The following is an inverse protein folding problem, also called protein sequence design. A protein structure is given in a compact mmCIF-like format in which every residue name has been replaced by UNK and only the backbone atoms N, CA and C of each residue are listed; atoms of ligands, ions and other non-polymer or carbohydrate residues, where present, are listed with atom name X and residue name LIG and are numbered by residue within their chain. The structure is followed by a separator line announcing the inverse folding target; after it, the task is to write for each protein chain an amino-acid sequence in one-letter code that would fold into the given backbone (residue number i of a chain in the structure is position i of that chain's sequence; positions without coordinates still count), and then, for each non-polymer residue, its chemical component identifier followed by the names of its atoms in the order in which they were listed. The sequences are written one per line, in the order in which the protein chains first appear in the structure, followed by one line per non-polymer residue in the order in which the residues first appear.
data_IF_826837761519
#
_entry.id   IF_826837761519
#
_cell.length_a   1.000
_cell.length_b   1.000
_cell.length_c   1.000
_cell.angle_alpha   90.00
_cell.angle_beta   90.00
_cell.angle_gamma   90.00
#
_symmetry.space_group_name_H-M   'P 1'
#
loop_
_entity.id
_entity.type
_entity.pdbx_description
1 polymer ?
#
# COMPACT_ATOMS: atom_id res chain seq x y z
N UNK A 1 38.85 -7.50 44.08
CA UNK A 1 38.58 -5.85 44.64
C UNK A 1 38.19 -5.13 43.36
N UNK A 2 37.15 -4.59 42.45
CA UNK A 2 36.54 -3.98 41.71
C UNK A 2 37.32 -3.62 40.33
N UNK A 3 36.64 -4.02 39.19
CA UNK A 3 36.28 -2.24 38.56
C UNK A 3 35.64 -3.28 37.33
N UNK A 4 34.83 -3.43 36.38
CA UNK A 4 34.00 -3.47 35.56
C UNK A 4 34.21 -1.83 34.74
N UNK A 5 34.55 -2.11 33.54
CA UNK A 5 34.29 -1.24 32.59
C UNK A 5 33.37 -1.20 32.21
N UNK A 6 32.30 -0.15 32.42
CA UNK A 6 31.33 -0.25 31.40
C UNK A 6 31.39 0.07 30.45
N UNK A 7 30.84 -0.16 29.31
CA UNK A 7 31.03 0.59 28.02
C UNK A 7 30.25 1.63 27.65
N UNK A 8 30.71 3.20 27.29
CA UNK A 8 30.38 3.80 27.48
C UNK A 8 29.29 3.61 26.11
N UNK A 9 28.28 4.35 26.11
CA UNK A 9 26.78 4.40 25.03
C UNK A 9 27.32 5.23 24.18
N UNK A 10 28.14 5.88 24.01
CA UNK A 10 28.79 7.00 23.42
C UNK A 10 29.41 6.88 22.50
N UNK A 11 29.95 5.31 22.63
CA UNK A 11 31.17 5.04 21.12
C UNK A 11 30.27 3.99 19.74
N UNK A 12 28.80 4.08 20.34
CA UNK A 12 28.16 3.50 19.76
C UNK A 12 27.65 4.30 17.92
N UNK A 13 27.80 5.47 18.33
CA UNK A 13 27.04 6.43 17.59
C UNK A 13 28.64 6.67 16.44
N UNK A 14 29.85 5.95 16.41
CA UNK A 14 30.48 6.56 15.43
C UNK A 14 30.80 5.60 14.63
N UNK A 15 30.06 4.42 14.20
CA UNK A 15 30.27 3.52 13.49
C UNK A 15 28.87 3.69 12.48
N UNK A 16 27.88 4.16 12.32
CA UNK A 16 26.94 4.39 11.40
C UNK A 16 27.40 5.37 10.63
N UNK A 17 28.43 6.06 9.98
CA UNK A 17 29.09 7.28 9.02
C UNK A 17 29.89 6.13 8.03
N UNK A 18 29.95 5.39 7.53
CA UNK A 18 30.23 4.69 6.52
C UNK A 18 30.04 3.61 5.55
N UNK A 19 28.80 3.92 5.55
CA UNK A 19 27.95 2.71 4.58
C UNK A 19 27.09 3.41 3.63
N UNK A 20 27.15 4.94 3.27
CA UNK A 20 26.07 5.48 2.38
C UNK A 20 26.18 5.34 1.33
N UNK A 21 27.08 4.32 0.36
CA UNK A 21 27.42 4.41 -1.25
C UNK A 21 27.08 2.93 -1.68
N UNK A 22 25.57 3.06 -2.13
CA UNK A 22 25.60 2.01 -3.15
C UNK A 22 23.55 2.28 -2.27
N UNK A 23 22.83 2.40 -3.04
CA UNK A 23 22.00 2.13 -4.88
C UNK A 23 21.48 3.31 -4.83
N UNK A 24 22.14 4.71 -5.89
CA UNK A 24 21.27 4.97 -6.49
C UNK A 24 21.14 4.67 -7.89
N UNK A 25 20.24 3.57 -8.62
CA UNK A 25 19.63 2.97 -9.92
C UNK A 25 18.27 3.12 -9.34
N UNK A 26 17.28 4.00 -9.45
CA UNK A 26 15.70 4.02 -9.91
C UNK A 26 15.47 3.56 -11.29
N UNK A 27 15.21 2.52 -11.65
CA UNK A 27 14.56 2.21 -12.98
C UNK A 27 13.61 3.27 -12.84
N UNK A 28 13.31 4.20 -14.08
CA UNK A 28 12.14 4.66 -14.62
C UNK A 28 11.59 3.55 -15.01
N UNK A 29 9.90 3.44 -14.33
CA UNK A 29 9.21 2.17 -14.94
C UNK A 29 8.23 3.09 -15.77
N UNK A 30 8.53 2.91 -16.77
CA UNK A 30 7.86 4.10 -17.85
C UNK A 30 7.13 3.62 -17.96
N UNK A 31 5.82 3.81 -17.71
CA UNK A 31 4.21 3.16 -17.39
C UNK A 31 3.85 3.24 -18.75
N UNK A 32 3.86 2.22 -20.00
CA UNK A 32 3.37 2.45 -20.88
C UNK A 32 1.56 1.83 -20.76
N UNK A 33 0.94 2.78 -20.73
CA UNK A 33 -0.48 2.36 -20.59
C UNK A 33 -1.20 2.05 -22.26
N UNK A 34 -1.71 0.96 -22.21
CA UNK A 34 -2.72 0.49 -23.29
C UNK A 34 -4.40 0.62 -22.89
N UNK A 35 -5.10 2.07 -22.98
CA UNK A 35 -6.74 2.09 -23.31
C UNK A 35 -7.45 1.82 -22.33
N UNK A 36 -7.28 1.03 -21.35
CA UNK A 36 -8.09 0.58 -19.98
C UNK A 36 -8.38 1.98 -18.91
N UNK A 37 -7.85 3.33 -18.95
CA UNK A 37 -7.97 4.19 -17.99
C UNK A 37 -9.04 4.85 -17.62
N UNK A 38 -10.75 5.04 -18.32
CA UNK A 38 -11.86 5.42 -17.76
C UNK A 38 -12.59 4.47 -16.68
N UNK A 39 -12.46 3.15 -16.92
CA UNK A 39 -13.01 2.59 -15.93
C UNK A 39 -12.04 1.92 -14.37
N UNK A 40 -10.55 2.32 -14.89
CA UNK A 40 -9.76 2.29 -13.63
C UNK A 40 -9.96 3.35 -12.58
N UNK A 41 -10.06 4.44 -13.26
CA UNK A 41 -10.20 6.18 -12.68
C UNK A 41 -11.82 6.20 -11.76
N UNK A 42 -12.49 5.23 -12.40
CA UNK A 42 -14.55 4.88 -11.84
C UNK A 42 -14.07 4.73 -10.55
N UNK A 43 -13.19 3.05 -10.54
CA UNK A 43 -13.05 2.28 -9.36
C UNK A 43 -11.87 3.24 -8.52
N UNK A 44 -11.43 3.63 -8.69
CA UNK A 44 -9.83 4.11 -8.05
C UNK A 44 -10.70 5.50 -7.50
N UNK A 45 -11.74 6.35 -8.04
CA UNK A 45 -12.74 7.09 -7.34
C UNK A 45 -13.58 6.26 -6.44
N UNK A 46 -14.04 5.43 -6.44
CA UNK A 46 -15.02 4.91 -5.71
C UNK A 46 -14.00 4.05 -4.75
N UNK A 47 -13.44 3.76 -4.40
CA UNK A 47 -12.30 3.24 -3.29
C UNK A 47 -11.75 4.31 -2.98
N UNK A 48 -11.23 5.70 -3.28
CA UNK A 48 -11.18 6.70 -2.83
C UNK A 48 -12.14 7.18 -1.65
N UNK A 49 -13.11 6.94 -2.15
CA UNK A 49 -14.23 7.50 -1.73
C UNK A 49 -15.03 6.78 -0.45
N UNK A 50 -14.08 5.87 -0.22
CA UNK A 50 -14.27 4.92 1.09
C UNK A 50 -12.97 5.07 1.83
N UNK A 51 -12.02 5.98 1.70
CA UNK A 51 -10.94 6.58 2.55
C UNK A 51 -11.19 7.74 3.05
N UNK A 52 -11.51 7.84 4.04
CA UNK A 52 -10.65 8.84 4.94
C UNK A 52 -10.37 10.11 4.50
N UNK A 53 -9.31 9.47 4.80
CA UNK A 53 -7.32 10.42 4.20
C UNK A 53 -6.96 9.78 3.11
N UNK A 54 -7.35 10.58 2.21
CA UNK A 54 -6.68 10.09 0.49
C UNK A 54 -5.45 10.82 0.41
N UNK A 55 -5.24 11.43 1.05
CA UNK A 55 -3.47 12.35 0.97
C UNK A 55 -2.24 11.24 1.62
N UNK A 56 -2.89 10.54 2.74
CA UNK A 56 -2.03 9.68 3.55
C UNK A 56 -2.38 8.44 2.94
N UNK A 57 -3.18 8.02 2.24
CA UNK A 57 -3.48 6.62 1.75
C UNK A 57 -2.71 6.61 0.32
N UNK A 58 -2.62 7.63 -0.21
CA UNK A 58 -1.35 7.77 -1.48
C UNK A 58 0.44 7.61 -1.01
N UNK A 59 0.28 8.38 0.21
CA UNK A 59 1.81 8.13 0.67
C UNK A 59 1.83 6.64 1.42
N UNK A 60 1.25 6.14 1.97
CA UNK A 60 1.35 4.23 2.25
C UNK A 60 1.22 3.79 1.02
N UNK A 61 0.22 3.82 -0.14
CA UNK A 61 0.33 3.38 -1.41
C UNK A 61 1.33 3.41 -1.93
N UNK A 62 2.36 4.85 -2.39
CA UNK A 62 3.60 4.55 -3.14
C UNK A 62 4.50 4.07 -2.13
N UNK A 63 4.91 4.23 -0.93
CA UNK A 63 5.56 3.06 0.19
C UNK A 63 5.40 1.88 0.04
N UNK A 64 4.17 1.27 -0.50
CA UNK A 64 3.97 -0.22 -1.14
C UNK A 64 4.47 -0.41 -2.26
N UNK A 65 4.44 0.52 -2.93
CA UNK A 65 4.13 0.15 -4.29
C UNK A 65 5.72 -0.13 -4.78
N UNK A 66 6.61 0.90 -4.52
CA UNK A 66 7.98 1.09 -3.64
C UNK A 66 8.64 -0.75 -3.73
N UNK A 67 7.98 -1.38 -2.79
CA UNK A 67 8.61 -2.29 -1.70
C UNK A 67 8.14 -3.45 -2.43
N UNK A 68 6.93 -3.08 -3.31
CA UNK A 68 6.34 -4.74 -4.21
C UNK A 68 6.28 -4.15 -5.66
N UNK A 69 7.39 -3.60 -6.62
CA UNK A 69 7.15 -3.10 -7.38
C UNK A 69 6.20 -4.54 -8.53
N UNK A 70 6.11 -5.60 -8.76
CA UNK A 70 5.03 -6.04 -9.43
C UNK A 70 3.86 -6.18 -9.03
N UNK A 71 3.33 -5.74 -7.82
CA UNK A 71 1.98 -4.92 -7.67
C UNK A 71 1.57 -3.68 -8.53
N UNK A 72 2.50 -3.01 -8.63
CA UNK A 72 2.68 -1.40 -9.69
C UNK A 72 1.27 -1.63 -10.94
N UNK A 73 0.76 -2.31 -10.83
CA UNK A 73 0.12 -2.51 -11.87
C UNK A 73 -1.62 -1.89 -11.31
N UNK A 74 -2.23 -0.89 -12.30
CA UNK A 74 -3.36 -1.04 -11.46
C UNK A 74 -4.47 -1.73 -11.50
N UNK A 75 -4.79 -2.90 -13.00
CA UNK A 75 -5.19 -3.73 -13.31
C UNK A 75 -5.16 -4.94 -12.30
N UNK A 76 -3.89 -4.93 -11.80
CA UNK A 76 -3.43 -6.26 -11.44
C UNK A 76 -3.85 -5.77 -10.12
N UNK A 77 -3.69 -4.29 -9.28
CA UNK A 77 -4.31 -4.52 -7.83
C UNK A 77 -5.68 -4.65 -7.72
N UNK A 78 -6.65 -4.32 -8.50
CA UNK A 78 -8.04 -4.51 -8.92
C UNK A 78 -8.40 -5.85 -9.02
N UNK A 79 -7.59 -6.73 -9.79
CA UNK A 79 -7.82 -8.27 -9.71
C UNK A 79 -7.46 -8.87 -8.12
N UNK A 80 -6.20 -8.72 -7.60
CA UNK A 80 -6.06 -8.85 -6.29
C UNK A 80 -6.66 -8.34 -5.22
N UNK A 81 -7.65 -7.44 -5.39
CA UNK A 81 -8.92 -7.01 -4.51
C UNK A 81 -9.75 -7.55 -4.80
N UNK A 82 -10.42 -8.45 -6.06
CA UNK A 82 -11.25 -9.11 -6.40
C UNK A 82 -12.58 -7.96 -6.30
N UNK A 83 -11.52 -7.06 -6.81
CA UNK A 83 -12.50 -6.25 -7.40
C UNK A 83 -13.15 -5.87 -8.79
N UNK A 84 -13.87 -7.01 -9.14
CA UNK A 84 -14.18 -7.64 -10.70
C UNK A 84 -14.73 -6.26 -11.24
N UNK A 85 -14.97 -6.11 -12.62
CA UNK A 85 -15.37 -5.34 -13.31
C UNK A 85 -16.85 -4.99 -12.80
N UNK A 86 -16.84 -3.95 -12.21
CA UNK A 86 -17.92 -3.28 -11.49
C UNK A 86 -18.91 -2.52 -12.42
N UNK A 87 -19.99 -3.52 -12.71
CA UNK A 87 -21.35 -2.96 -14.01
C UNK A 87 -21.91 -1.87 -13.20
N UNK A 88 -21.88 -0.90 -13.98
CA UNK A 88 -22.00 0.60 -14.10
C UNK A 88 -23.53 0.68 -14.14
N UNK A 89 -24.86 0.03 -12.98
CA UNK A 89 -25.65 0.04 -12.82
C UNK A 89 -26.26 1.25 -11.65
N UNK A 90 -26.68 1.70 -12.39
CA UNK A 90 -26.31 3.78 -11.43
C UNK A 90 -27.37 4.02 -10.37
N UNK A 91 -28.39 2.79 -10.14
CA UNK A 91 -29.74 2.85 -9.56
C UNK A 91 -29.32 2.00 -7.83
N UNK A 92 -27.90 1.72 -7.38
CA UNK A 92 -27.62 0.88 -6.34
C UNK A 92 -26.56 0.82 -5.85
N UNK A 93 -25.82 2.34 -6.11
CA UNK A 93 -24.75 2.57 -5.76
C UNK A 93 -24.57 2.53 -4.62
N UNK A 94 -25.50 3.36 -3.24
CA UNK A 94 -25.40 3.47 -2.33
C UNK A 94 -25.32 2.44 -1.54
N UNK A 95 -26.12 1.08 -1.75
CA UNK A 95 -26.22 -0.37 -1.17
C UNK A 95 -25.26 -0.79 -1.44
N UNK A 96 -24.32 -0.92 -3.12
CA UNK A 96 -22.75 -1.36 -3.46
C UNK A 96 -22.03 -1.09 -2.68
N UNK A 97 -21.92 0.05 -2.45
CA UNK A 97 -20.58 1.04 -1.56
C UNK A 97 -20.71 0.67 -0.09
N UNK A 98 -21.47 0.08 0.51
CA UNK A 98 -21.80 -0.32 1.74
C UNK A 98 -21.31 -1.73 2.12
N UNK A 99 -22.52 -2.94 1.24
CA UNK A 99 -21.82 -4.09 1.02
C UNK A 99 -20.08 -4.14 0.40
N UNK A 100 -19.78 -3.51 -0.68
CA UNK A 100 -18.16 -3.08 -0.78
C UNK A 100 -17.16 -3.36 0.56
N UNK A 101 -17.44 -1.89 1.24
CA UNK A 101 -16.99 -1.95 2.60
C UNK A 101 -16.74 -2.64 3.52
N UNK A 102 -18.10 -3.24 3.66
CA UNK A 102 -18.06 -4.80 4.76
C UNK A 102 -17.34 -5.49 4.27
N UNK A 103 -17.22 -6.18 2.90
CA UNK A 103 -16.06 -7.07 1.99
C UNK A 103 -15.09 -6.42 2.62
N UNK A 104 -14.50 -5.88 2.25
CA UNK A 104 -13.30 -5.07 2.45
C UNK A 104 -13.08 -5.70 3.84
N UNK A 105 -13.81 -4.34 5.03
CA UNK A 105 -12.94 -4.81 5.91
C UNK A 105 -13.56 -6.47 6.59
N UNK A 106 -14.05 -7.51 6.46
CA UNK A 106 -14.28 -8.89 6.76
C UNK A 106 -12.94 -9.28 6.26
N UNK A 107 -12.19 -9.11 4.69
CA UNK A 107 -10.93 -9.35 4.27
C UNK A 107 -9.75 -8.77 4.56
N UNK A 108 -9.62 -7.74 4.71
CA UNK A 108 -8.68 -7.00 6.22
C UNK A 108 -8.59 -7.61 7.30
N UNK A 109 -10.05 -8.12 8.26
CA UNK A 109 -9.48 -8.99 9.17
C UNK A 109 -8.95 -10.25 9.09
N UNK A 110 -9.26 -11.13 8.31
CA UNK A 110 -8.71 -11.85 7.68
C UNK A 110 -7.36 -11.99 7.57
N UNK A 111 -7.00 -11.35 6.46
CA UNK A 111 -5.42 -11.02 6.50
C UNK A 111 -4.76 -10.71 8.07
N UNK A 112 -5.47 -10.15 8.59
CA UNK A 112 -4.48 -9.88 10.11
C UNK A 112 -4.48 -11.70 10.80
N UNK A 113 -5.65 -12.16 11.29
CA UNK A 113 -6.08 -13.36 11.57
C UNK A 113 -4.96 -14.56 10.74
N UNK A 114 -4.65 -14.54 9.58
CA UNK A 114 -4.16 -15.42 8.63
C UNK A 114 -2.39 -14.89 8.73
N UNK A 115 -1.80 -13.51 9.14
CA UNK A 115 -0.88 -13.08 8.72
C UNK A 115 -0.21 -12.60 7.74
N UNK A 116 -1.17 -12.22 7.16
CA UNK A 116 -0.46 -11.67 5.26
C UNK A 116 -0.92 -10.15 5.72
N UNK A 117 0.48 -9.60 6.29
CA UNK A 117 0.31 -8.19 6.65
C UNK A 117 1.49 -7.59 6.40
N UNK A 118 1.49 -6.60 5.72
CA UNK A 118 3.14 -5.78 5.27
C UNK A 118 3.60 -4.92 6.32
N UNK A 119 4.82 -4.49 6.25
CA UNK A 119 5.31 -3.28 7.12
C UNK A 119 6.11 -2.48 6.37
N UNK A 120 5.50 -1.09 6.49
CA UNK A 120 5.79 -0.09 5.85
C UNK A 120 6.16 1.01 7.17
N UNK A 121 7.47 1.19 6.77
CA UNK A 121 7.90 2.32 7.84
C UNK A 121 7.84 2.58 8.87
N UNK A 122 7.53 1.57 9.62
CA UNK A 122 7.04 1.05 11.13
C UNK A 122 5.29 0.91 11.20
N UNK A 123 4.90 1.29 10.10
CA UNK A 123 3.47 0.75 10.25
C UNK A 123 3.29 -0.81 10.03
N UNK A 124 1.84 -1.51 10.49
CA UNK A 124 1.69 -2.85 9.93
C UNK A 124 0.70 -1.80 9.47
N UNK A 125 0.05 -2.93 8.34
CA UNK A 125 -1.14 -2.76 7.36
C UNK A 125 -1.36 -4.45 6.98
N UNK A 126 -2.84 -4.73 7.01
CA UNK A 126 -3.23 -5.69 6.38
C UNK A 126 -2.72 -5.73 4.66
N UNK A 127 -2.29 -6.95 3.81
CA UNK A 127 -2.40 -6.86 2.63
C UNK A 127 -2.98 -6.31 2.04
N UNK A 128 -4.84 -6.10 2.13
CA UNK A 128 -5.60 -6.15 1.38
C UNK A 128 -5.60 -4.13 1.67
N UNK A 129 -5.36 -3.64 2.85
CA UNK A 129 -5.35 -2.41 3.02
C UNK A 129 -4.54 -1.64 2.28
N UNK A 130 -3.05 -2.37 2.35
CA UNK A 130 -2.29 -1.64 1.48
C UNK A 130 -2.53 -1.63 -0.07
N UNK A 131 -3.01 -2.58 -0.40
CA UNK A 131 -3.06 -2.42 -2.00
C UNK A 131 -4.20 -1.31 -2.66
N UNK A 132 -5.25 -0.88 -1.21
CA UNK A 132 -6.31 -0.38 -1.40
C UNK A 132 -5.74 0.93 -1.41
N UNK A 133 -4.35 0.85 -0.93
CA UNK A 133 -3.72 2.73 -0.83
C UNK A 133 -2.88 2.92 -2.13
N UNK A 134 -2.01 1.64 -2.20
CA UNK A 134 -1.36 1.26 -3.70
C UNK A 134 -2.76 1.60 -4.70
N UNK A 135 -3.30 1.54 -5.32
CA UNK A 135 -5.00 1.82 -6.34
C UNK A 135 -5.18 2.83 -5.94
N UNK A 136 -5.39 3.82 -5.06
CA UNK A 136 -5.35 5.04 -4.82
C UNK A 136 -4.15 5.96 -5.12
N UNK A 137 -3.14 5.60 -5.32
CA UNK A 137 -2.17 6.25 -5.71
C UNK A 137 -1.40 6.28 -7.28
N UNK A 138 -2.12 5.49 -7.90
CA UNK A 138 -2.27 5.42 -9.57
C UNK A 138 -3.35 5.61 -9.85
N UNK A 139 -4.57 6.65 -8.82
CA UNK A 139 -5.44 6.82 -10.11
C UNK A 139 -5.51 8.09 -9.23
#
# INVERSE_FOLDING_TARGET
MSAEAGIRRRELLTIALWLGLATRLRPSVQWSAPAARPQLDSLSASVAGLLKYKESARIVGRTYLQNVPQEADAQTLVNLLSLGPVHNNSESRNATTNTLRELLQLRMRQDFEEGQIVKLQGWILSVTEARLCALVALG
#
